data_IF_046078924296
#
_entry.id   IF_046078924296
#
_cell.length_a   1.000
_cell.length_b   1.000
_cell.length_c   1.000
_cell.angle_alpha   90.00
_cell.angle_beta   90.00
_cell.angle_gamma   90.00
#
_symmetry.space_group_name_H-M   'P 1'
#
loop_
_entity.id
_entity.type
_entity.pdbx_description
1 polymer ?
#
# COMPACT_ATOMS: atom_id res chain seq x y z
N UNK A 1 -23.29 -13.63 18.17
CA UNK A 1 -22.13 -13.82 17.79
C UNK A 1 -21.08 -12.91 18.37
N UNK A 2 -19.92 -13.27 18.33
CA UNK A 2 -19.00 -11.43 18.25
C UNK A 2 -18.46 -10.95 17.54
N UNK A 3 -18.44 -9.73 17.65
CA UNK A 3 -17.98 -8.70 16.54
C UNK A 3 -16.72 -8.85 15.34
N UNK A 4 -16.05 -10.02 15.70
CA UNK A 4 -15.21 -10.68 15.15
C UNK A 4 -15.50 -11.52 14.19
N UNK A 5 -16.30 -12.49 14.30
CA UNK A 5 -17.17 -13.52 13.59
C UNK A 5 -17.80 -12.36 12.32
N UNK A 6 -18.90 -11.70 12.80
CA UNK A 6 -19.23 -10.46 11.75
C UNK A 6 -18.69 -9.95 11.06
N UNK A 7 -17.08 -9.38 11.28
CA UNK A 7 -16.04 -8.85 10.76
C UNK A 7 -15.88 -9.97 9.20
N UNK A 8 -15.46 -11.18 10.23
CA UNK A 8 -14.96 -12.11 8.58
C UNK A 8 -16.42 -12.55 8.02
N UNK A 9 -17.04 -12.20 8.42
CA UNK A 9 -18.19 -12.64 7.14
C UNK A 9 -18.37 -11.17 6.29
N UNK A 10 -18.12 -10.04 6.60
CA UNK A 10 -17.63 -9.37 6.22
C UNK A 10 -16.63 -9.39 5.04
N UNK A 11 -14.84 -9.65 5.35
CA UNK A 11 -14.27 -9.76 4.70
C UNK A 11 -14.53 -10.96 3.82
N UNK A 12 -15.04 -11.90 4.00
CA UNK A 12 -15.22 -13.03 3.09
C UNK A 12 -16.42 -12.88 1.86
N UNK A 13 -17.30 -11.74 2.76
CA UNK A 13 -18.63 -11.14 1.05
C UNK A 13 -18.14 -10.30 0.39
N UNK A 14 -17.38 -9.36 0.95
CA UNK A 14 -16.63 -8.25 0.22
C UNK A 14 -15.20 -8.79 -0.83
N UNK A 15 -15.06 -9.57 -0.31
CA UNK A 15 -13.45 -10.30 -1.08
C UNK A 15 -14.22 -11.39 -1.96
N UNK A 16 -14.83 -11.88 -1.99
CA UNK A 16 -15.87 -12.69 -2.81
C UNK A 16 -16.54 -11.49 -4.23
N UNK A 17 -17.24 -10.79 -3.52
CA UNK A 17 -18.48 -9.84 -4.83
C UNK A 17 -17.51 -8.80 -5.26
N UNK A 18 -16.22 -8.67 -4.55
CA UNK A 18 -15.38 -7.56 -5.06
C UNK A 18 -14.58 -8.14 -6.25
N UNK A 19 -14.55 -9.87 -6.76
CA UNK A 19 -13.36 -10.23 -7.11
C UNK A 19 -12.48 -10.54 -7.00
N UNK A 20 -12.18 -10.03 -5.45
CA UNK A 20 -10.64 -10.04 -5.19
C UNK A 20 -10.72 -11.69 -4.57
N UNK A 21 -8.73 -11.82 -4.59
CA UNK A 21 -8.25 -13.16 -4.01
C UNK A 21 -8.18 -12.95 -2.98
N UNK A 22 -8.73 -14.38 -1.76
CA UNK A 22 -8.29 -14.56 0.04
C UNK A 22 -6.89 -14.37 0.15
N UNK A 23 -6.23 -15.11 -1.00
CA UNK A 23 -4.87 -15.19 -0.93
C UNK A 23 -3.63 -14.28 -1.46
N UNK A 24 -4.31 -12.83 -1.52
CA UNK A 24 -3.49 -11.65 -1.80
C UNK A 24 -4.50 -10.57 -1.13
N UNK A 25 -6.05 -10.73 -0.83
CA UNK A 25 -6.58 -9.48 -0.30
C UNK A 25 -6.32 -8.92 0.86
N UNK A 26 -6.25 -7.37 1.09
CA UNK A 26 -6.11 -6.65 2.73
C UNK A 26 -7.18 -5.52 2.64
N UNK A 27 -8.24 -5.61 3.68
CA UNK A 27 -9.02 -5.40 3.79
C UNK A 27 -8.25 -3.96 4.24
N UNK A 28 -8.78 -2.80 4.25
CA UNK A 28 -8.50 -1.23 4.78
C UNK A 28 -9.72 -0.34 5.68
N UNK A 29 -9.59 -0.85 6.68
CA UNK A 29 -10.59 -0.08 7.65
C UNK A 29 -9.65 1.39 8.75
N UNK A 30 -10.21 2.16 8.63
CA UNK A 30 -11.18 3.03 7.80
C UNK A 30 -10.62 2.93 6.24
N UNK A 31 -11.82 2.94 5.34
CA UNK A 31 -11.37 3.06 4.06
C UNK A 31 -10.97 4.75 3.68
N UNK A 32 -10.45 5.00 2.94
CA UNK A 32 -9.82 5.98 2.31
C UNK A 32 -10.17 6.80 1.46
N UNK A 33 -10.83 7.82 1.07
CA UNK A 33 -11.52 8.76 0.35
C UNK A 33 -10.36 9.45 -0.05
N UNK A 34 -9.71 9.43 -1.34
CA UNK A 34 -8.88 10.27 -2.20
C UNK A 34 -8.91 11.65 -2.67
N UNK A 35 -8.30 12.88 -1.89
CA UNK A 35 -8.22 14.13 -2.64
C UNK A 35 -7.54 14.47 -3.47
N UNK A 36 -7.71 15.37 -4.52
CA UNK A 36 -6.98 15.38 -5.19
C UNK A 36 -5.31 16.75 -4.64
N UNK A 37 -6.02 17.17 -3.55
CA UNK A 37 -4.85 18.02 -2.79
C UNK A 37 -4.18 16.27 -2.22
N UNK A 38 -2.76 17.13 -2.62
CA UNK A 38 -1.76 16.12 -2.15
C UNK A 38 -2.19 14.16 -2.96
N UNK A 39 -3.17 14.02 -3.53
CA UNK A 39 -3.23 12.93 -4.13
C UNK A 39 -2.46 11.82 -4.61
N UNK A 40 -1.31 12.25 -5.48
CA UNK A 40 -0.31 11.02 -5.74
C UNK A 40 0.39 11.19 -4.28
N UNK A 41 1.17 11.40 -3.46
CA UNK A 41 2.18 11.39 -2.54
C UNK A 41 0.73 10.83 -1.18
N UNK A 42 -0.22 10.89 -0.87
CA UNK A 42 -1.30 10.35 -1.00
C UNK A 42 -1.73 8.93 -1.11
N UNK A 43 -2.18 8.96 -1.90
CA UNK A 43 -1.61 7.80 -2.81
C UNK A 43 -0.55 6.58 -3.00
N UNK A 44 0.77 7.04 -3.00
CA UNK A 44 2.08 6.61 -3.45
C UNK A 44 2.10 5.84 -1.57
N UNK A 45 1.61 6.33 -0.61
CA UNK A 45 1.63 6.09 0.93
C UNK A 45 1.10 4.89 1.22
N UNK A 46 0.24 4.72 0.51
CA UNK A 46 -0.37 2.97 0.67
C UNK A 46 0.67 2.11 0.35
N UNK A 47 1.09 2.61 -1.19
CA UNK A 47 2.27 1.32 -1.68
C UNK A 47 3.44 1.70 -1.24
N UNK A 48 3.90 2.51 -0.49
CA UNK A 48 5.20 2.84 -0.03
C UNK A 48 5.16 1.80 1.35
N UNK A 49 3.99 1.91 1.97
CA UNK A 49 3.67 1.09 3.32
C UNK A 49 3.85 -0.28 2.86
N UNK A 50 4.95 -0.99 4.03
CA UNK A 50 4.87 -2.38 4.23
C UNK A 50 3.43 -3.44 5.34
N UNK A 51 2.54 -3.61 4.44
CA UNK A 51 1.93 -3.91 5.26
C UNK A 51 2.15 -5.35 6.24
N UNK A 52 0.87 -5.21 7.55
CA UNK A 52 1.30 -6.40 8.16
C UNK A 52 0.51 -7.84 8.04
N UNK A 53 1.08 -8.55 8.59
CA UNK A 53 0.34 -9.94 8.95
C UNK A 53 -1.12 -10.20 8.50
N UNK A 54 -2.12 -9.93 8.36
CA UNK A 54 -3.47 -9.85 8.53
C UNK A 54 -3.99 -9.06 7.49
N UNK A 55 -5.76 -10.01 7.94
CA UNK A 55 -6.88 -9.67 6.93
C UNK A 55 -7.09 -7.94 6.33
N UNK A 56 -7.42 -7.25 7.99
CA UNK A 56 -7.68 -5.51 7.83
C UNK A 56 -6.21 -4.97 8.11
N UNK A 57 -6.24 -3.74 7.68
CA UNK A 57 -5.06 -2.53 8.29
C UNK A 57 -5.84 -1.35 8.66
N UNK A 58 -5.50 -1.08 9.82
CA UNK A 58 -5.53 0.31 10.01
C UNK A 58 -4.79 1.23 9.52
N UNK A 59 -4.67 1.61 8.02
CA UNK A 59 -3.42 2.66 7.71
C UNK A 59 -3.34 3.32 8.90
N UNK A 60 -1.80 3.89 8.90
CA UNK A 60 -1.28 4.78 9.93
C UNK A 60 0.03 5.75 8.35
N UNK A 61 -0.48 6.90 8.54
CA UNK A 61 0.36 7.34 7.55
C UNK A 61 1.84 8.00 8.14
N UNK A 62 2.06 8.32 9.52
CA UNK A 62 3.21 8.47 9.70
C UNK A 62 3.36 7.49 10.99
N UNK A 63 5.46 6.75 10.67
CA UNK A 63 5.93 6.29 10.76
C UNK A 63 6.13 4.88 11.06
N UNK A 64 5.09 4.37 9.95
CA UNK A 64 5.35 2.80 9.75
C UNK A 64 7.06 2.12 9.40
N UNK A 65 6.38 0.81 8.82
CA UNK A 65 7.53 0.05 8.02
C UNK A 65 7.29 0.93 6.45
N UNK A 66 8.42 0.88 6.18
CA UNK A 66 8.32 1.89 4.73
C UNK A 66 9.34 1.53 3.06
N UNK A 67 8.54 1.07 2.23
CA UNK A 67 9.61 0.28 1.62
C UNK A 67 10.52 1.04 0.64
N UNK A 68 10.14 1.85 0.62
CA UNK A 68 11.81 2.86 -0.08
C UNK A 68 12.81 3.11 0.95
N UNK A 69 12.60 3.55 2.10
CA UNK A 69 13.24 3.90 3.39
C UNK A 69 14.01 2.27 3.59
N UNK A 70 13.27 0.91 3.75
CA UNK A 70 13.93 -0.24 3.96
C UNK A 70 14.80 -0.84 2.74
N UNK A 71 13.82 -0.39 1.35
CA UNK A 71 15.35 -1.14 0.32
C UNK A 71 16.58 0.14 0.11
N UNK A 72 16.37 1.56 0.36
CA UNK A 72 17.55 2.37 0.70
C UNK A 72 18.54 1.81 1.74
N UNK A 73 18.08 1.18 2.61
CA UNK A 73 18.50 0.83 3.42
C UNK A 73 19.49 -0.85 3.18
N UNK A 74 18.39 -1.32 2.58
CA UNK A 74 18.82 -2.52 1.51
C UNK A 74 20.21 -2.43 1.39
N UNK A 75 19.84 -1.66 -0.02
CA UNK A 75 20.79 -0.99 -1.00
C UNK A 75 22.55 -0.21 -0.49
N UNK A 76 22.05 0.33 0.95
CA UNK A 76 23.33 0.08 1.90
C UNK A 76 24.42 -0.70 2.53
N UNK A 77 23.50 -1.65 2.30
CA UNK A 77 24.11 -2.93 3.66
C UNK A 77 24.50 -3.88 2.21
N UNK A 78 24.32 -3.74 0.54
CA UNK A 78 25.08 -4.61 -0.66
C UNK A 78 26.37 -4.21 -1.10
N UNK A 79 27.01 -4.86 -1.29
CA UNK A 79 28.23 -4.59 -2.20
C UNK A 79 28.22 -4.78 -3.96
N UNK A 80 28.22 -4.18 -4.75
CA UNK A 80 28.26 -4.15 -5.98
C UNK A 80 29.55 -5.04 -6.38
N UNK A 81 29.13 -5.60 -7.22
CA UNK A 81 29.99 -6.59 -7.84
C UNK A 81 31.24 -5.38 -8.66
N UNK A 82 30.68 -4.66 -9.22
CA UNK A 82 31.59 -3.67 -9.85
C UNK A 82 31.90 -2.63 -8.80
N UNK A 83 33.64 -2.45 -9.37
CA UNK A 83 34.53 -1.76 -7.92
C UNK A 83 34.43 -0.26 -8.79
N UNK A 84 33.43 0.15 -9.14
CA UNK A 84 33.63 1.68 -10.32
C UNK A 84 32.70 2.93 -9.38
N UNK A 85 33.44 3.42 -8.92
CA UNK A 85 33.32 4.79 -8.32
C UNK A 85 33.68 6.34 -9.16
N UNK A 86 31.74 6.20 -9.59
CA UNK A 86 31.63 7.32 -10.77
C UNK A 86 31.84 8.92 -10.20
N UNK A 87 31.53 8.75 -9.13
CA UNK A 87 31.95 9.78 -8.23
C UNK A 87 33.44 10.02 -8.12
N UNK A 88 34.18 9.26 -7.64
CA UNK A 88 36.01 9.31 -8.43
C UNK A 88 36.37 9.02 -9.41
N UNK A 89 35.64 8.97 -10.65
CA UNK A 89 35.49 9.02 -11.84
C UNK A 89 35.54 10.22 -12.58
N UNK A 90 34.35 10.88 -12.57
CA UNK A 90 33.90 12.27 -12.80
C UNK A 90 34.50 13.35 -11.92
N UNK A 91 34.74 13.02 -10.45
CA UNK A 91 34.76 14.76 -9.49
C UNK A 91 34.16 15.09 -8.95
N UNK A 92 33.73 15.00 -7.72
CA UNK A 92 32.77 15.34 -6.92
C UNK A 92 31.90 16.01 -7.17
N UNK A 93 31.96 17.30 -7.52
CA UNK A 93 31.69 18.87 -8.51
C UNK A 93 30.62 18.72 -9.56
N UNK A 94 31.55 17.65 -10.59
CA UNK A 94 30.86 17.47 -11.46
C UNK A 94 29.59 16.05 -11.56
N UNK A 95 29.73 15.50 -10.46
CA UNK A 95 28.65 14.41 -9.70
C UNK A 95 27.90 15.01 -9.08
N UNK A 96 27.94 16.07 -8.04
CA UNK A 96 26.77 16.55 -6.99
C UNK A 96 25.93 17.58 -8.19
N UNK A 97 26.62 18.24 -9.66
CA UNK A 97 25.77 19.09 -10.77
C UNK A 97 25.02 18.23 -11.46
N UNK A 98 25.44 16.80 -11.73
CA UNK A 98 24.71 15.92 -12.40
C UNK A 98 23.57 15.40 -11.71
N UNK A 99 23.99 14.69 -10.60
CA UNK A 99 22.27 14.73 -9.80
C UNK A 99 21.30 16.01 -9.61
N UNK A 100 21.99 17.00 -9.66
CA UNK A 100 21.20 18.22 -9.25
C UNK A 100 20.30 18.49 -10.81
N UNK A 101 20.88 17.90 -11.45
CA UNK A 101 20.30 17.72 -12.99
C UNK A 101 19.31 16.88 -13.11
N UNK A 102 19.66 15.48 -12.72
CA UNK A 102 18.34 14.74 -12.76
C UNK A 102 17.56 15.15 -11.37
N UNK A 103 17.45 15.44 -10.87
CA UNK A 103 16.66 15.74 -9.55
C UNK A 103 15.64 17.12 -10.73
N UNK A 104 15.91 18.01 -11.47
CA UNK A 104 15.50 18.72 -12.41
C UNK A 104 14.36 17.91 -13.46
N UNK A 105 14.74 16.88 -14.17
CA UNK A 105 14.07 16.27 -15.10
C UNK A 105 12.86 15.67 -14.17
N UNK A 106 11.40 15.57 -15.00
CA UNK A 106 10.45 14.99 -14.19
C UNK A 106 9.40 14.36 -15.67
N UNK A 107 9.50 12.87 -15.38
CA UNK A 107 9.73 12.02 -14.49
C UNK A 107 11.77 11.89 -14.39
N UNK A 108 11.92 11.64 -13.15
CA UNK A 108 13.61 11.75 -13.23
C UNK A 108 13.98 9.64 -13.99
N UNK A 109 14.63 9.80 -14.97
CA UNK A 109 15.12 9.09 -15.81
C UNK A 109 15.12 7.66 -15.40
N UNK A 110 14.91 6.87 -15.42
CA UNK A 110 15.58 5.04 -15.08
C UNK A 110 16.97 5.34 -15.46
N UNK A 111 17.59 4.72 -14.81
CA UNK A 111 19.18 4.27 -14.68
C UNK A 111 20.51 3.42 -15.75
N UNK A 112 19.12 3.11 -16.65
CA UNK A 112 19.95 2.95 -18.17
C UNK A 112 19.97 3.78 -19.13
N UNK A 113 19.23 4.86 -18.84
CA UNK A 113 19.43 6.19 -19.54
C UNK A 113 20.76 7.11 -19.14
N UNK A 114 21.07 6.61 -17.59
CA UNK A 114 22.14 7.76 -17.41
C UNK A 114 23.57 7.69 -18.08
N UNK A 115 23.99 6.90 -18.87
CA UNK A 115 25.58 6.80 -19.56
C UNK A 115 24.71 8.05 -20.80
N UNK A 116 23.84 8.03 -21.31
CA UNK A 116 23.57 8.99 -22.65
C UNK A 116 23.41 10.63 -22.30
N UNK A 117 22.25 10.32 -21.15
CA UNK A 117 22.08 11.68 -20.09
C UNK A 117 23.24 12.46 -19.67
N UNK A 118 24.17 11.50 -19.58
CA UNK A 118 25.70 11.89 -18.19
C UNK A 118 26.45 12.34 -19.90
N UNK A 119 26.59 11.85 -20.99
CA UNK A 119 27.28 11.81 -22.25
C UNK A 119 26.85 13.71 -22.39
N UNK A 120 25.58 13.42 -22.66
CA UNK A 120 24.93 14.81 -23.70
C UNK A 120 25.33 15.84 -22.58
N UNK A 121 25.12 16.35 -21.56
CA UNK A 121 25.26 17.07 -20.44
C UNK A 121 26.62 17.53 -19.96
N UNK A 122 27.52 16.51 -19.89
CA UNK A 122 28.81 16.50 -19.65
C UNK A 122 29.69 17.40 -20.84
N UNK A 123 29.28 16.94 -22.16
CA UNK A 123 29.37 17.72 -23.17
C UNK A 123 29.64 19.37 -23.35
N UNK A 124 28.40 19.81 -22.71
CA UNK A 124 28.06 21.06 -22.37
C UNK A 124 28.76 21.65 -21.03
N UNK A 125 29.21 21.33 -20.13
CA UNK A 125 29.30 21.19 -18.96
C UNK A 125 30.62 20.76 -17.98
N UNK A 126 30.68 19.74 -18.42
CA UNK A 126 32.31 19.01 -17.64
C UNK A 126 32.89 17.84 -19.01
N UNK A 127 33.37 18.48 -20.24
CA UNK A 127 33.72 18.17 -21.27
C UNK A 127 34.51 16.77 -20.72
N UNK A 128 35.51 17.27 -20.27
CA UNK A 128 36.96 16.66 -19.81
C UNK A 128 36.55 14.89 -19.42
N UNK A 129 35.12 14.60 -18.61
CA UNK A 129 34.85 13.85 -18.21
C UNK A 129 34.19 13.25 -18.59
N UNK A 130 33.31 13.71 -19.89
CA UNK A 130 32.04 13.17 -20.31
C UNK A 130 32.09 11.69 -21.19
N UNK A 131 33.18 11.29 -21.85
CA UNK A 131 33.29 9.86 -22.65
C UNK A 131 33.78 8.88 -21.24
N UNK A 132 34.07 9.27 -20.39
CA UNK A 132 34.81 8.70 -19.03
C UNK A 132 33.64 8.43 -18.05
N UNK A 133 32.90 9.24 -17.45
CA UNK A 133 31.81 9.38 -16.70
C UNK A 133 30.07 8.44 -17.38
N UNK A 134 30.17 8.85 -18.76
CA UNK A 134 29.05 7.82 -19.32
C UNK A 134 29.76 6.50 -19.48
N UNK A 135 31.22 6.26 -19.82
CA UNK A 135 31.79 4.27 -19.27
C UNK A 135 31.23 4.12 -18.22
N UNK A 136 31.35 4.67 -17.35
CA UNK A 136 31.95 4.49 -15.93
C UNK A 136 30.02 3.78 -15.71
N UNK A 137 29.10 4.75 -15.78
CA UNK A 137 27.72 4.47 -15.68
C UNK A 137 27.47 3.48 -16.51
N UNK A 138 27.97 3.10 -17.91
CA UNK A 138 27.46 2.14 -18.66
C UNK A 138 27.89 0.60 -18.31
N UNK A 139 28.99 0.85 -17.42
CA UNK A 139 29.55 -0.79 -17.14
C UNK A 139 28.88 -0.64 -15.57
N UNK A 140 28.40 0.42 -14.98
CA UNK A 140 27.40 0.00 -13.62
C UNK A 140 26.38 -0.83 -13.71
N UNK A 141 25.97 -0.29 -14.79
CA UNK A 141 23.81 -0.82 -15.33
C UNK A 141 24.20 -2.70 -15.07
N UNK A 142 25.48 -3.15 -15.83
CA UNK A 142 25.36 -4.83 -15.79
C UNK A 142 25.74 -4.75 -14.34
N UNK A 143 25.65 -4.00 -13.28
CA UNK A 143 25.67 -5.02 -12.22
C UNK A 143 24.38 -4.68 -11.33
N UNK A 144 23.16 -5.32 -11.10
CA UNK A 144 22.08 -4.96 -10.48
C UNK A 144 21.54 -4.25 -9.27
N UNK A 145 23.03 -4.54 -8.21
CA UNK A 145 23.06 -3.78 -7.14
C UNK A 145 23.68 -2.38 -7.60
N UNK A 146 24.64 -2.32 -8.34
CA UNK A 146 25.74 -1.24 -8.80
C UNK A 146 24.92 -0.11 -9.37
N UNK A 147 23.70 -0.87 -10.33
CA UNK A 147 22.98 0.08 -11.04
C UNK A 147 21.46 0.63 -10.09
N UNK A 148 21.43 0.08 -8.85
CA UNK A 148 20.23 0.38 -8.08
C UNK A 148 20.84 1.54 -7.23
N UNK A 149 21.82 1.14 -6.53
CA UNK A 149 22.82 2.69 -5.71
C UNK A 149 22.54 3.95 -7.02
N UNK A 150 23.07 3.95 -8.05
CA UNK A 150 23.10 4.82 -8.74
C UNK A 150 21.54 5.43 -8.85
N UNK A 151 21.05 4.51 -9.88
CA UNK A 151 19.51 4.86 -9.30
C UNK A 151 18.76 5.50 -7.94
N UNK A 152 19.20 5.46 -6.63
CA UNK A 152 19.05 6.11 -5.95
C UNK A 152 19.67 7.47 -5.63
N UNK A 153 20.43 8.05 -6.04
CA UNK A 153 21.26 9.22 -6.25
C UNK A 153 20.46 10.24 -6.12
N UNK A 154 19.18 10.55 -6.72
CA UNK A 154 18.98 11.86 -7.14
C UNK A 154 18.03 11.66 -5.47
N UNK A 155 17.12 10.80 -5.45
CA UNK A 155 16.34 10.66 -3.83
C UNK A 155 17.12 10.69 -2.48
N UNK A 156 18.82 10.51 -2.42
CA UNK A 156 19.71 10.34 -1.58
C UNK A 156 19.75 12.15 -1.51
N UNK A 157 20.25 13.26 -2.21
CA UNK A 157 21.25 14.01 -2.64
C UNK A 157 19.96 15.16 -1.63
N UNK A 158 20.51 16.37 -0.64
CA UNK A 158 19.60 17.52 -0.19
C UNK A 158 19.18 18.74 -0.84
N UNK A 159 17.70 19.12 -0.63
CA UNK A 159 16.53 17.94 -0.27
C UNK A 159 16.54 16.32 -1.21
N UNK A 160 16.13 15.48 -0.91
CA UNK A 160 15.97 14.43 -1.39
C UNK A 160 14.52 15.04 -2.04
N UNK A 161 14.64 13.98 -3.26
CA UNK A 161 13.52 13.65 -4.25
C UNK A 161 12.59 12.95 -3.30
N UNK A 162 11.01 12.76 -3.48
CA UNK A 162 10.33 12.14 -2.70
C UNK A 162 10.45 10.70 -3.30
N UNK A 163 9.95 9.38 -2.95
CA UNK A 163 9.47 8.89 -3.49
C UNK A 163 8.50 8.91 -4.62
N UNK A 164 8.78 7.91 -5.58
CA UNK A 164 7.33 8.27 -6.89
C UNK A 164 6.87 7.03 -7.48
N UNK A 165 6.13 7.19 -8.28
CA UNK A 165 5.69 6.13 -8.94
C UNK A 165 5.12 6.45 -10.39
N UNK A 166 5.19 5.47 -11.37
CA UNK A 166 5.13 6.10 -12.57
C UNK A 166 3.22 6.39 -13.03
N UNK A 167 2.65 5.63 -12.05
CA UNK A 167 1.14 6.41 -12.27
C UNK A 167 0.66 7.16 -11.13
N UNK A 168 -0.03 8.02 -11.22
CA UNK A 168 -0.81 8.92 -9.86
C UNK A 168 -1.92 9.16 -9.73
N UNK A 169 -2.80 9.63 -9.25
CA UNK A 169 -4.15 10.29 -9.21
C UNK A 169 -4.80 10.49 -10.55
N UNK A 170 -4.40 11.09 -11.15
CA UNK A 170 -5.06 11.00 -12.48
C UNK A 170 -5.03 9.89 -13.20
N UNK A 171 -4.19 9.23 -13.09
CA UNK A 171 -4.58 8.09 -13.96
C UNK A 171 -5.62 7.11 -13.27
N UNK A 172 -5.37 6.78 -11.83
CA UNK A 172 -6.70 6.33 -11.40
C UNK A 172 -8.05 6.58 -11.60
N UNK A 173 -8.02 7.73 -11.27
CA UNK A 173 -9.55 8.57 -11.62
C UNK A 173 -9.80 8.60 -13.21
N UNK A 174 -8.79 8.55 -14.23
CA UNK A 174 -8.94 7.96 -15.80
C UNK A 174 -9.60 6.56 -15.75
N UNK A 175 -9.00 5.82 -15.27
CA UNK A 175 -9.26 4.17 -15.25
C UNK A 175 -10.08 3.86 -14.33
N UNK A 176 -10.58 4.61 -13.18
CA UNK A 176 -11.60 4.46 -12.23
C UNK A 176 -12.96 4.70 -13.07
N UNK A 177 -12.97 5.28 -13.80
CA UNK A 177 -14.43 6.19 -14.69
C UNK A 177 -14.48 5.13 -15.48
N UNK A 178 -13.87 4.06 -16.16
CA UNK A 178 -13.89 2.92 -16.83
C UNK A 178 -14.14 1.30 -16.25
N UNK A 179 -13.91 1.41 -15.23
CA UNK A 179 -13.95 0.27 -14.33
C UNK A 179 -15.19 -0.74 -13.60
N UNK A 180 -15.74 -1.45 -13.76
CA UNK A 180 -17.07 -1.98 -13.89
C UNK A 180 -17.20 -1.97 -12.94
N UNK A 181 -18.72 -1.88 -12.45
CA UNK A 181 -20.00 -2.09 -11.53
C UNK A 181 -19.60 -3.48 -10.77
N UNK A 182 -19.15 -2.80 -9.22
CA UNK A 182 -19.50 -4.17 -8.18
C UNK A 182 -20.57 -3.91 -7.06
N UNK A 183 -21.30 -5.43 -7.15
CA UNK A 183 -22.21 -5.27 -5.55
C UNK A 183 -21.63 -6.19 -4.96
N UNK A 184 -21.74 -6.58 -3.68
CA UNK A 184 -22.17 -7.15 -2.64
C UNK A 184 -22.96 -7.58 -1.47
N UNK A 185 -23.75 -9.19 -1.08
CA UNK A 185 -24.35 -8.80 -0.39
C UNK A 185 -23.88 -9.52 1.13
N UNK A 186 -24.32 -9.28 2.30
CA UNK A 186 -23.95 -10.25 3.26
C UNK A 186 -25.28 -10.42 4.35
N UNK A 187 -25.30 -12.01 4.74
CA UNK A 187 -26.25 -11.98 5.64
C UNK A 187 -25.61 -12.79 6.85
N UNK A 188 -25.77 -12.07 8.22
CA UNK A 188 -24.58 -13.19 9.06
C UNK A 188 -25.56 -14.48 9.57
N UNK A 189 -26.77 -14.91 9.06
CA UNK A 189 -26.95 -16.49 9.13
C UNK A 189 -26.44 -17.23 7.84
N UNK A 190 -26.12 -17.03 6.89
CA UNK A 190 -25.60 -17.71 6.25
C UNK A 190 -23.97 -17.24 5.62
N UNK A 191 -23.82 -16.18 5.99
CA UNK A 191 -22.05 -15.94 5.13
C UNK A 191 -20.57 -16.23 6.33
N UNK A 192 -20.21 -17.32 5.42
CA UNK A 192 -19.37 -18.32 6.54
C UNK A 192 -18.32 -17.04 7.24
N UNK A 193 -18.15 -17.45 8.29
CA UNK A 193 -17.16 -16.63 9.18
C UNK A 193 -15.50 -17.31 8.80
N UNK A 194 -15.57 -18.84 8.13
CA UNK A 194 -13.77 -18.72 7.96
C UNK A 194 -13.18 -18.49 6.82
N UNK A 195 -11.89 -17.69 7.95
CA UNK A 195 -11.07 -16.98 6.99
C UNK A 195 -9.52 -17.94 7.10
N UNK A 196 -9.49 -19.18 7.92
CA UNK A 196 -8.33 -20.08 8.00
C UNK A 196 -7.37 -20.31 7.02
N UNK A 197 -7.92 -20.09 5.57
CA UNK A 197 -7.31 -20.19 4.51
C UNK A 197 -6.80 -18.87 3.81
N UNK A 198 -7.25 -18.28 4.15
CA UNK A 198 -6.87 -16.63 4.21
C UNK A 198 -5.18 -16.29 3.87
N UNK A 199 -4.48 -15.73 3.15
CA UNK A 199 -2.94 -15.88 3.23
C UNK A 199 -2.49 -14.97 4.45
N UNK A 200 -3.35 -14.54 5.19
CA UNK A 200 -2.81 -14.21 6.87
C UNK A 200 -3.39 -15.31 7.65
N UNK A 201 -4.45 -16.23 7.18
CA UNK A 201 -4.85 -16.81 8.18
C UNK A 201 -5.93 -16.48 9.43
N UNK A 202 -6.36 -15.58 8.84
CA UNK A 202 -7.31 -15.06 9.88
C UNK A 202 -6.90 -13.96 11.32
N UNK A 203 -5.30 -13.46 11.14
CA UNK A 203 -4.73 -12.27 11.66
C UNK A 203 -5.25 -11.55 11.36
N UNK A 204 -5.22 -10.34 12.25
CA UNK A 204 -5.65 -8.81 12.22
C UNK A 204 -5.01 -8.29 12.96
N UNK A 205 -5.00 -6.79 12.47
CA UNK A 205 -4.63 -5.45 12.80
C UNK A 205 -5.06 -5.47 14.43
N UNK A 206 -5.94 -4.25 13.91
CA UNK A 206 -6.78 -3.41 14.91
C UNK A 206 -8.16 -3.88 14.82
N UNK A 207 -9.04 -4.39 15.44
CA UNK A 207 -10.57 -4.37 15.24
C UNK A 207 -11.23 -3.27 15.92
N UNK A 208 -12.00 -2.31 14.97
CA UNK A 208 -12.80 -1.63 16.01
C UNK A 208 -14.64 -1.97 16.14
N UNK A 209 -14.77 -1.67 17.22
CA UNK A 209 -15.76 -1.79 16.96
C UNK A 209 -17.01 -0.96 16.29
N UNK A 210 -18.60 -1.13 17.09
CA UNK A 210 -19.48 -0.69 15.85
C UNK A 210 -19.36 1.18 15.06
N UNK A 211 -18.15 1.94 15.97
CA UNK A 211 -17.58 3.10 15.28
C UNK A 211 -16.04 2.78 15.30
N UNK A 212 -15.56 3.91 15.22
CA UNK A 212 -14.14 4.09 15.03
C UNK A 212 -13.47 4.09 16.10
N UNK A 213 -12.31 3.76 16.68
CA UNK A 213 -12.12 3.78 18.08
C UNK A 213 -12.35 3.28 19.23
N UNK A 214 -13.82 2.26 19.15
CA UNK A 214 -14.25 2.24 20.12
C UNK A 214 -14.01 0.28 19.87
N UNK A 215 -14.42 0.02 21.12
CA UNK A 215 -13.48 -1.65 21.09
C UNK A 215 -14.72 -2.84 20.36
N UNK A 216 -14.12 -3.84 20.20
CA UNK A 216 -15.12 -4.44 19.46
C UNK A 216 -15.54 -5.65 20.34
N UNK A 217 -15.46 -5.55 21.64
CA UNK A 217 -15.94 -6.02 23.31
C UNK A 217 -17.11 -5.29 23.53
N UNK A 218 -17.02 -4.11 23.53
CA UNK A 218 -18.01 -3.04 24.11
C UNK A 218 -19.60 -3.32 24.12
N UNK A 219 -20.14 -3.52 24.96
CA UNK A 219 -21.41 -3.71 25.36
C UNK A 219 -22.71 -3.57 23.60
N UNK A 220 -22.28 -2.37 23.49
CA UNK A 220 -22.58 -2.38 21.99
C UNK A 220 -22.12 -2.80 20.87
N UNK A 221 -21.03 -2.33 20.58
CA UNK A 221 -20.19 -3.56 19.63
C UNK A 221 -20.97 -5.10 19.51
N UNK A 222 -21.35 -5.63 20.91
CA UNK A 222 -21.25 -7.42 21.32
C UNK A 222 -22.90 -6.75 20.78
N UNK A 223 -23.50 -6.19 21.22
CA UNK A 223 -25.00 -6.58 21.00
C UNK A 223 -25.47 -6.19 19.66
N UNK A 224 -24.66 -5.22 18.75
CA UNK A 224 -24.93 -5.22 17.42
C UNK A 224 -24.58 -6.69 16.57
N UNK A 225 -23.64 -6.92 17.21
CA UNK A 225 -23.28 -8.52 16.20
C UNK A 225 -23.85 -9.47 16.82
N UNK A 226 -24.36 -9.49 17.90
CA UNK A 226 -25.77 -10.51 18.11
C UNK A 226 -26.51 -10.28 17.47
N UNK A 227 -27.04 -9.49 17.04
CA UNK A 227 -27.93 -9.06 15.75
C UNK A 227 -28.41 -10.77 14.37
N UNK A 228 -29.70 -10.15 13.87
CA UNK A 228 -29.29 -10.76 12.41
C UNK A 228 -28.84 -9.49 11.63
N UNK A 229 -27.54 -9.31 11.32
CA UNK A 229 -26.98 -8.13 10.16
C UNK A 229 -27.05 -8.67 8.36
N UNK A 230 -27.82 -7.96 8.31
CA UNK A 230 -27.65 -8.00 6.64
C UNK A 230 -26.96 -6.87 5.55
N UNK A 231 -25.78 -6.42 4.97
CA UNK A 231 -25.26 -5.85 4.41
C UNK A 231 -25.99 -5.92 3.14
N UNK A 232 -26.23 -4.61 2.24
CA UNK A 232 -25.85 -4.78 0.75
C UNK A 232 -24.99 -3.42 0.73
N UNK A 233 -23.87 -3.51 -0.15
CA UNK A 233 -23.06 -2.64 -0.85
C UNK A 233 -23.26 -2.78 -2.59
N UNK A 234 -23.59 -1.68 -2.94
CA UNK A 234 -22.96 -1.35 -4.57
C UNK A 234 -21.78 -0.18 -4.86
N UNK A 235 -21.43 -0.78 -6.20
CA UNK A 235 -19.99 0.64 -6.04
C UNK A 235 -20.36 0.69 -8.01
N UNK A 236 -20.19 2.34 -8.08
CA UNK A 236 -20.30 2.21 -9.54
C UNK A 236 -19.18 1.52 -10.39
N UNK A 237 -17.81 2.22 -9.97
CA UNK A 237 -17.08 1.54 -10.61
C UNK A 237 -16.54 0.92 -9.34
N UNK A 238 -15.31 -0.35 -9.53
CA UNK A 238 -14.20 -0.78 -8.60
C UNK A 238 -13.10 -1.21 -9.78
N UNK A 239 -12.03 -1.06 -9.57
CA UNK A 239 -10.68 -0.35 -10.34
C UNK A 239 -9.66 -1.61 -9.14
N UNK A 240 -9.02 -2.28 -9.62
CA UNK A 240 -7.64 -3.31 -9.30
C UNK A 240 -6.65 -1.82 -9.69
N UNK A 241 -6.37 -0.98 -9.24
CA UNK A 241 -5.24 0.10 -9.63
C UNK A 241 -4.02 -0.50 -9.23
N UNK A 242 -3.10 -0.80 -10.57
CA UNK A 242 -1.48 -0.75 -10.55
C UNK A 242 -1.09 0.19 -10.92
N UNK A 243 0.61 0.20 -10.38
CA UNK A 243 1.86 1.58 -10.64
C UNK A 243 2.81 0.96 -10.40
N UNK A 244 4.17 1.10 -10.92
CA UNK A 244 5.05 0.59 -10.39
C UNK A 244 6.15 1.88 -10.15
N UNK A 245 6.84 1.09 -9.03
CA UNK A 245 7.62 2.22 -8.05
C UNK A 245 8.59 2.81 -9.71
N UNK A 246 9.14 3.98 -9.41
CA UNK A 246 9.67 5.50 -10.08
C UNK A 246 11.08 4.82 -9.72
N UNK A 247 11.88 5.94 -11.03
CA UNK A 247 13.37 5.41 -11.13
C UNK A 247 13.74 4.84 -9.64
N UNK A 248 13.60 5.14 -8.31
CA UNK A 248 14.42 4.95 -7.19
C UNK A 248 14.04 3.05 -7.17
N UNK A 249 13.66 2.45 -7.91
CA UNK A 249 13.40 1.13 -7.39
C UNK A 249 13.91 0.13 -8.70
N UNK A 250 14.31 -1.06 -8.09
CA UNK A 250 15.16 -2.16 -9.17
C UNK A 250 14.43 -3.34 -8.52
N UNK A 251 13.69 -4.23 -9.06
CA UNK A 251 13.77 -5.30 -8.72
C UNK A 251 14.51 -6.34 -8.58
N UNK A 252 15.62 -6.24 -9.74
CA UNK A 252 16.72 -7.47 -10.12
C UNK A 252 17.78 -6.96 -8.89
N UNK A 253 18.18 -6.11 -8.16
CA UNK A 253 18.83 -5.68 -6.78
C UNK A 253 18.66 -6.14 -5.49
N UNK A 254 17.02 -6.32 -5.17
CA UNK A 254 16.13 -6.89 -4.51
C UNK A 254 16.00 -8.52 -4.39
N UNK A 255 16.04 -8.66 -5.50
CA UNK A 255 16.05 -10.45 -5.77
C UNK A 255 17.42 -10.85 -5.91
N UNK A 256 19.04 -10.49 -5.92
CA UNK A 256 19.92 -10.82 -5.86
C UNK A 256 20.39 -10.75 -4.55
N UNK A 257 19.79 -9.62 -3.64
CA UNK A 257 19.69 -9.70 -2.25
C UNK A 257 19.01 -10.88 -1.66
N UNK A 258 17.79 -10.67 -1.92
CA UNK A 258 17.03 -12.50 -1.42
C UNK A 258 17.41 -13.26 -1.89
N UNK A 259 18.28 -13.96 -2.81
CA UNK A 259 18.51 -15.04 -3.14
C UNK A 259 19.78 -15.69 -2.53
N UNK A 260 20.73 -14.66 -1.52
CA UNK A 260 21.94 -15.23 -1.14
C UNK A 260 22.00 -14.35 0.59
N UNK A 261 21.94 -15.34 0.69
CA UNK A 261 21.93 -14.86 2.90
C UNK A 261 23.24 -14.29 3.23
N UNK A 262 24.27 -14.46 2.83
CA UNK A 262 25.79 -14.64 2.90
C UNK A 262 26.44 -13.40 2.56
N UNK A 263 27.74 -13.49 2.91
CA UNK A 263 28.64 -12.19 1.72
C UNK A 263 29.24 -13.20 0.75
N UNK A 264 29.38 -12.75 -0.04
CA UNK A 264 28.38 -11.98 -0.88
C UNK A 264 27.42 -11.97 -1.20
N UNK A 265 26.32 -10.82 -1.38
CA UNK A 265 26.41 -9.92 -1.15
C UNK A 265 26.25 -8.61 -0.25
N UNK A 266 25.63 -9.08 0.67
CA UNK A 266 25.67 -8.89 1.59
C UNK A 266 27.19 -8.03 2.60
N UNK A 267 27.23 -6.81 3.21
CA UNK A 267 28.78 -6.66 3.59
C UNK A 267 28.56 -7.24 5.45
N UNK A 268 29.40 -7.89 5.33
CA UNK A 268 30.03 -8.36 6.72
C UNK A 268 30.03 -7.45 7.60
N UNK A 269 29.40 -7.64 9.24
CA UNK A 269 29.22 -6.38 10.15
C UNK A 269 28.06 -5.38 10.10
N UNK A 270 27.56 -5.63 8.99
CA UNK A 270 25.91 -4.60 8.62
C UNK A 270 24.91 -4.92 9.55
N UNK A 271 24.28 -3.97 10.32
CA UNK A 271 22.94 -3.95 10.75
C UNK A 271 22.10 -4.72 10.57
N UNK A 272 21.93 -4.12 8.80
CA UNK A 272 20.98 -4.96 8.10
C UNK A 272 21.80 -6.06 7.27
N UNK A 273 20.80 -7.03 7.52
CA UNK A 273 21.52 -8.53 6.82
C UNK A 273 19.87 -9.23 6.32
N UNK A 274 19.96 -10.49 5.59
CA UNK A 274 18.76 -11.26 5.05
C UNK A 274 18.14 -11.24 6.14
N UNK A 275 18.36 -11.69 7.46
CA UNK A 275 17.25 -12.37 8.03
C UNK A 275 16.56 -11.01 9.02
N UNK A 276 17.43 -10.03 8.93
CA UNK A 276 16.69 -8.62 9.22
C UNK A 276 15.79 -7.91 8.43
N UNK A 277 16.03 -8.52 7.16
CA UNK A 277 15.01 -7.65 5.98
C UNK A 277 13.87 -8.82 5.62
N UNK A 278 14.59 -10.22 5.41
CA UNK A 278 13.52 -11.12 4.76
C UNK A 278 13.66 -11.94 5.72
N UNK A 279 13.43 -12.72 6.76
CA UNK A 279 13.18 -13.39 7.61
C UNK A 279 12.46 -13.23 8.55
N UNK A 280 11.68 -13.93 9.30
CA UNK A 280 10.09 -14.19 9.78
C UNK A 280 9.85 -12.70 10.79
N UNK A 281 11.28 -12.42 11.31
CA UNK A 281 10.79 -10.62 11.63
C UNK A 281 11.27 -10.03 10.96
N UNK A 282 11.55 -10.08 9.93
CA UNK A 282 12.10 -8.74 8.55
C UNK A 282 11.33 -7.91 8.41
N UNK A 283 12.18 -6.56 7.97
CA UNK A 283 11.23 -5.22 7.74
C UNK A 283 10.86 -5.29 5.88
N UNK A 284 11.10 -6.03 5.47
CA UNK A 284 10.26 -6.48 4.43
C UNK A 284 10.15 -8.04 3.61
N UNK A 285 8.93 -8.25 4.01
CA UNK A 285 8.63 -9.70 4.29
C UNK A 285 7.26 -9.49 3.13
N UNK A 286 6.18 -8.50 2.83
CA UNK A 286 5.28 -8.47 1.99
C UNK A 286 5.57 -7.10 1.54
N UNK A 287 4.48 -6.93 -0.04
CA UNK A 287 4.58 -5.61 -0.45
C UNK A 287 3.26 -5.62 -0.95
N UNK A 288 2.20 -4.03 -0.42
CA UNK A 288 1.53 -3.80 -1.88
C UNK A 288 1.35 -3.66 -2.97
N UNK A 289 0.97 -4.68 -4.05
CA UNK A 289 1.06 -4.89 -5.40
C UNK A 289 -0.02 -4.05 -6.28
N UNK A 290 -1.22 -4.08 -5.87
CA UNK A 290 -1.83 -3.04 -6.10
C UNK A 290 -3.29 -2.64 -5.32
N UNK A 291 -3.71 -1.42 -5.61
CA UNK A 291 -4.92 -1.13 -4.64
C UNK A 291 -6.16 -1.08 -5.37
N UNK A 292 -6.88 -1.69 -4.11
CA UNK A 292 -8.48 -1.66 -4.37
C UNK A 292 -9.14 -0.47 -4.56
N UNK A 293 -9.36 0.06 -5.35
CA UNK A 293 -10.10 1.67 -5.34
C UNK A 293 -11.45 1.54 -5.71
N UNK A 294 -12.50 2.09 -5.34
CA UNK A 294 -13.66 2.33 -5.48
C UNK A 294 -14.36 3.72 -5.88
N UNK A 295 -15.63 3.93 -6.33
CA UNK A 295 -16.58 5.17 -6.39
C UNK A 295 -17.98 5.20 -6.36
N UNK A 296 -18.31 5.96 -5.81
CA UNK A 296 -20.45 5.92 -5.95
C UNK A 296 -20.80 4.98 -5.26
N UNK A 297 -19.79 4.97 -3.81
CA UNK A 297 -20.22 3.93 -3.15
C UNK A 297 -21.91 4.10 -2.09
N UNK A 298 -22.74 3.04 -2.30
CA UNK A 298 -23.88 2.69 -1.16
C UNK A 298 -24.15 1.47 -0.96
N UNK A 299 -23.81 1.89 0.61
CA UNK A 299 -23.76 0.59 1.08
C UNK A 299 -24.82 0.89 2.40
N UNK A 300 -25.94 -0.40 2.46
CA UNK A 300 -26.66 -0.52 3.53
C UNK A 300 -26.27 -1.51 4.82
N UNK A 301 -25.84 -1.50 5.58
CA UNK A 301 -26.31 -2.10 6.88
C UNK A 301 -27.59 -2.15 7.95
N UNK A 302 -27.93 -3.14 7.84
CA UNK A 302 -29.14 -3.43 8.47
C UNK A 302 -28.76 -4.74 10.03
N UNK A 303 -29.67 -3.96 11.22
CA UNK A 303 -29.46 -4.83 11.95
C UNK A 303 -30.54 -4.72 12.75
N UNK A 304 -31.06 -5.89 13.03
CA UNK A 304 -32.53 -6.20 13.06
C UNK A 304 -33.02 -6.42 14.97
N UNK A 305 -31.64 -5.96 16.05
CA UNK A 305 -31.71 -5.62 17.36
C UNK A 305 -32.30 -4.05 17.67
N UNK A 306 -33.01 -4.28 18.91
CA UNK A 306 -33.68 -3.50 19.23
C UNK A 306 -33.25 -2.41 20.20
N UNK A 307 -32.37 -1.31 19.76
CA UNK A 307 -31.47 -0.47 20.74
C UNK A 307 -32.77 0.24 21.71
N UNK A 308 -32.58 0.26 22.96
CA UNK A 308 -32.83 1.13 23.37
C UNK A 308 -33.08 3.28 23.24
N UNK A 309 -33.62 3.82 23.28
CA UNK A 309 -33.65 5.49 23.23
C UNK A 309 -31.94 5.77 23.50
N UNK A 310 -31.82 5.55 24.71
CA UNK A 310 -30.21 6.09 25.04
C UNK A 310 -29.17 5.41 24.24
N UNK A 311 -29.49 4.38 24.34
CA UNK A 311 -27.99 3.49 23.05
C UNK A 311 -27.77 4.22 21.79
N UNK A 312 -29.44 4.28 20.88
CA UNK A 312 -29.57 5.04 19.90
C UNK A 312 -28.69 6.51 19.97
N UNK A 313 -29.08 7.05 20.98
CA UNK A 313 -28.21 8.48 21.36
C UNK A 313 -26.78 8.39 21.13
N UNK A 314 -26.51 7.10 21.50
CA UNK A 314 -24.57 6.74 22.28
C UNK A 314 -24.19 6.80 20.33
N UNK A 315 -25.06 5.66 19.43
CA UNK A 315 -24.70 5.55 18.61
C UNK A 315 -24.96 6.62 17.28
N UNK A 316 -25.86 7.38 17.45
CA UNK A 316 -25.78 8.82 16.86
C UNK A 316 -24.68 9.62 17.33
N UNK A 317 -24.55 10.04 18.20
CA UNK A 317 -23.56 10.84 18.70
C UNK A 317 -22.36 10.52 18.53
N UNK A 318 -21.97 8.70 17.96
CA UNK A 318 -20.29 8.59 17.47
C UNK A 318 -20.33 8.11 15.93
N UNK A 319 -21.32 8.67 15.09
CA UNK A 319 -21.26 8.58 13.81
C UNK A 319 -20.10 9.22 13.01
N UNK A 320 -20.01 10.64 13.76
CA UNK A 320 -19.24 11.44 13.19
C UNK A 320 -17.60 10.96 13.29
N UNK A 321 -17.67 9.74 14.10
CA UNK A 321 -16.36 8.64 14.03
C UNK A 321 -16.23 8.22 12.66
N UNK A 322 -17.41 7.69 11.95
CA UNK A 322 -17.38 6.75 10.73
C UNK A 322 -17.60 5.31 11.95
N UNK A 323 -19.07 4.66 10.83
CA UNK A 323 -19.63 3.27 11.18
C UNK A 323 -18.66 2.46 10.68
N UNK A 324 -18.96 1.15 11.75
CA UNK A 324 -18.74 -0.26 10.85
C UNK A 324 -19.72 -0.33 9.17
N UNK A 325 -19.13 -0.34 8.54
CA UNK A 325 -17.97 -1.26 7.62
C UNK A 325 -16.89 -0.77 7.78
N UNK A 326 -17.24 0.81 7.39
CA UNK A 326 -15.71 1.54 6.38
C UNK A 326 -15.05 2.24 7.32
N UNK A 327 -15.76 2.48 8.00
CA UNK A 327 -15.55 3.80 9.32
C UNK A 327 -15.11 5.16 8.96
N UNK A 328 -15.97 5.20 7.91
CA UNK A 328 -15.91 6.88 6.96
C UNK A 328 -17.04 7.61 7.83
N UNK A 329 -16.45 8.38 8.37
CA UNK A 329 -17.63 9.73 8.85
C UNK A 329 -18.33 10.57 7.90
N UNK A 330 -19.08 11.43 8.20
CA UNK A 330 -19.94 12.41 7.27
C UNK A 330 -18.33 13.75 7.10
N UNK A 331 -18.07 13.58 7.70
CA UNK A 331 -16.96 15.07 7.71
C UNK A 331 -15.79 14.67 6.58
N UNK A 332 -15.78 13.38 6.06
CA UNK A 332 -14.56 12.92 4.95
C UNK A 332 -14.99 13.16 3.98
N UNK A 333 -13.58 13.63 2.84
CA UNK A 333 -13.76 13.92 1.78
C UNK A 333 -15.12 13.20 0.65
N UNK A 334 -16.11 13.87 0.41
CA UNK A 334 -16.95 12.82 0.01
C UNK A 334 -17.71 11.89 0.42
N UNK A 335 -17.64 12.01 1.67
CA UNK A 335 -18.44 10.52 2.47
C UNK A 335 -19.70 11.21 2.89
N UNK A 336 -20.63 10.34 2.99
CA UNK A 336 -21.67 10.78 4.01
C UNK A 336 -22.01 9.33 4.98
N UNK A 337 -21.73 8.99 6.05
CA UNK A 337 -22.23 8.25 6.89
C UNK A 337 -24.15 8.73 7.72
N UNK A 338 -24.53 7.96 7.50
CA UNK A 338 -26.02 8.27 8.13
C UNK A 338 -26.54 6.81 9.33
N UNK A 339 -27.49 7.08 10.08
CA UNK A 339 -27.92 6.08 10.98
C UNK A 339 -29.41 6.31 11.39
N UNK A 340 -30.18 5.55 10.86
CA UNK A 340 -31.60 5.45 11.16
C UNK A 340 -32.24 4.38 12.33
N UNK A 341 -33.15 4.58 12.86
CA UNK A 341 -34.04 3.51 13.95
C UNK A 341 -35.03 3.49 13.35
N UNK A 342 -35.63 2.05 13.32
CA UNK A 342 -37.29 2.13 13.07
C UNK A 342 -38.23 2.30 14.33
N UNK A 343 -39.19 2.53 14.40
CA UNK A 343 -39.92 2.56 15.91
C UNK A 343 -40.15 1.15 16.80
N UNK A 344 -39.27 0.30 15.96
CA UNK A 344 -38.86 -0.98 17.02
C UNK A 344 -37.26 -1.19 17.43
N UNK A 345 -37.04 -0.13 17.04
CA UNK A 345 -35.26 0.42 17.31
C UNK A 345 -34.08 -0.45 16.72
N UNK A 346 -34.73 -1.09 15.52
CA UNK A 346 -33.85 -1.75 14.67
C UNK A 346 -33.21 -0.57 13.89
N UNK A 347 -31.89 -0.92 13.30
CA UNK A 347 -30.83 -0.18 12.94
C UNK A 347 -30.47 -0.50 11.57
N UNK A 348 -30.41 0.70 10.68
CA UNK A 348 -29.99 0.91 9.86
C UNK A 348 -28.77 1.64 9.58
N UNK A 349 -27.85 1.53 9.14
CA UNK A 349 -26.21 2.50 8.66
C UNK A 349 -26.18 2.51 6.83
N UNK A 350 -26.47 3.75 6.52
CA UNK A 350 -26.13 3.58 5.55
C UNK A 350 -24.47 4.72 4.92
N UNK A 351 -23.67 4.15 4.44
CA UNK A 351 -22.52 4.95 4.02
C UNK A 351 -22.48 5.04 2.73
N UNK A 352 -22.14 6.51 1.74
CA UNK A 352 -22.22 6.77 0.54
C UNK A 352 -20.78 7.43 0.65
N UNK A 353 -20.56 7.32 -0.84
CA UNK A 353 -19.38 7.90 -1.38
C UNK A 353 -20.57 9.12 -2.69
N UNK A 354 -19.57 10.06 -2.95
CA UNK A 354 -20.20 10.71 -4.05
C UNK A 354 -19.70 10.68 -5.26
N UNK A 355 -20.48 10.78 -6.52
CA UNK A 355 -19.78 10.03 -7.75
C UNK A 355 -18.37 10.63 -8.18
N UNK A 356 -17.31 10.05 -8.39
CA UNK A 356 -16.21 10.62 -8.93
C UNK A 356 -15.14 11.09 -7.53
N UNK A 357 -15.66 10.25 -6.51
CA UNK A 357 -15.07 10.41 -5.46
C UNK A 357 -13.64 8.95 -5.47
N UNK A 358 -12.59 8.87 -5.09
CA UNK A 358 -12.39 7.59 -5.35
C UNK A 358 -12.58 7.33 -3.81
N UNK A 359 -12.40 5.69 -3.52
CA UNK A 359 -12.26 5.28 -2.28
C UNK A 359 -10.97 4.45 -1.94
N UNK A 360 -9.93 4.02 -1.39
CA UNK A 360 -9.75 3.06 -1.09
C UNK A 360 -9.97 2.24 -0.37
N UNK A 361 -10.54 0.68 -0.35
CA UNK A 361 -11.19 0.16 0.55
C UNK A 361 -10.10 -1.03 0.71
N UNK A 362 -9.00 -1.44 -0.21
CA UNK A 362 -8.18 -2.10 0.24
C UNK A 362 -6.84 -2.27 -0.68
N UNK A 363 -6.12 -3.68 -0.55
CA UNK A 363 -4.90 -3.44 -1.07
C UNK A 363 -4.60 -5.08 -1.72
N UNK A 364 -3.74 -5.53 -2.75
CA UNK A 364 -3.27 -6.71 -2.86
C UNK A 364 -1.76 -6.79 -2.16
N UNK A 365 -1.89 -7.81 -1.02
CA UNK A 365 -0.75 -8.23 -0.62
C UNK A 365 0.22 -9.20 -1.25
N UNK A 366 1.57 -9.41 -1.81
CA UNK A 366 2.11 -10.57 -2.15
C UNK A 366 3.39 -10.77 -0.66
N UNK A 367 3.65 -11.86 -0.30
CA UNK A 367 5.38 -12.06 0.28
C UNK A 367 5.77 -11.78 -0.75
N UNK A 368 7.39 -11.24 0.13
CA UNK A 368 8.34 -10.45 -0.67
C UNK A 368 8.91 -11.97 -1.36
N UNK A 369 9.03 -12.92 -1.54
CA UNK A 369 9.54 -13.87 -2.49
C UNK A 369 8.88 -14.49 -3.77
N UNK A 370 7.59 -14.02 -3.53
CA UNK A 370 6.38 -14.11 -4.76
C UNK A 370 6.66 -13.07 -5.42
N UNK A 371 6.72 -11.72 -4.93
CA UNK A 371 6.83 -10.90 -6.02
C UNK A 371 8.09 -10.38 -6.32
N UNK A 372 9.18 -11.50 -6.00
CA UNK A 372 10.29 -11.18 -6.63
C UNK A 372 10.14 -12.54 -7.62
N UNK A 373 9.78 -13.15 -7.79
CA UNK A 373 9.22 -14.32 -9.18
C UNK A 373 9.94 -15.45 -8.05
N UNK A 374 9.67 -15.96 -6.87
CA UNK A 374 10.43 -17.19 -6.18
C UNK A 374 9.26 -17.84 -5.99
N UNK A 375 8.87 -18.97 -6.13
CA UNK A 375 8.19 -19.93 -5.84
C UNK A 375 8.63 -20.47 -4.20
N UNK A 376 7.22 -20.88 -3.46
CA UNK A 376 7.42 -21.70 -2.51
C UNK A 376 8.53 -22.70 -2.43
N UNK A 377 9.08 -23.33 -3.77
CA UNK A 377 10.32 -24.45 -3.30
C UNK A 377 11.30 -24.16 -3.84
N UNK A 378 11.61 -22.74 -3.55
CA UNK A 378 12.91 -22.24 -3.53
C UNK A 378 13.75 -21.98 -2.66
N UNK A 379 13.04 -22.31 -0.87
CA UNK A 379 13.17 -21.88 0.03
C UNK A 379 13.62 -22.75 0.92
N UNK A 380 13.76 -23.90 0.24
CA UNK A 380 14.74 -25.35 1.19
C UNK A 380 15.87 -26.08 0.72
N UNK A 381 16.48 -24.58 -0.01
CA UNK A 381 18.14 -24.77 -0.71
C UNK A 381 18.92 -23.68 0.15
#
# INVERSE_FOLDING_TARGET
MSFITVQNQLYNALTHGLGQSNQTFQLLQPAAPLSIEGGDTFLWSFLNNIPPLSLDQNYTQSGGNQLFSDYKGVLSALRSATRIDVKQEVGEENFQNFVRYLQSLKPIPPVNQFPDIFFNWAMVNAPDVAQQGASAYAAIILDPIGSAQQALMPYMQRPPAPPDWARGYDALVRDLSQAPQRAFEMHSSTTSSDVSKTWSSGRRSVLFGLWRGSESTERLSEFFAQSEISIRASFGHVLSFQTNAGAWYGSSALGTAYSKKGDPPWRSGSAITWDSTFGPSGNIQRVTVNLLVADAMDISVTARTSFSRQDQQIIRGNSGFGLWPFYNGSREYGMTTNTQFSDRGETTITTKSAPGVPVLIGVNVLPIGRFLGYTSAALEQ
#
